data_IF_396849466031
#
_entry.id   IF_396849466031
#
_cell.length_a   1.000
_cell.length_b   1.000
_cell.length_c   1.000
_cell.angle_alpha   90.00
_cell.angle_beta   90.00
_cell.angle_gamma   90.00
#
_symmetry.space_group_name_H-M   'P 1'
#
loop_
_entity.id
_entity.type
_entity.pdbx_description
1 polymer ?
#
# COMPACT_ATOMS: atom_id res chain seq x y z
N UNK A 1 8.33 -1.93 15.38
CA UNK A 1 9.03 -2.06 16.61
C UNK A 1 8.85 -1.14 17.74
N UNK A 2 9.17 -1.08 18.66
CA UNK A 2 8.93 0.26 19.96
C UNK A 2 10.11 1.20 19.88
N UNK A 3 10.66 2.12 19.81
CA UNK A 3 12.08 2.91 19.97
C UNK A 3 11.64 3.62 21.29
N UNK A 4 12.49 3.96 21.80
CA UNK A 4 13.18 4.30 22.91
C UNK A 4 13.58 6.37 22.36
N UNK A 5 12.29 7.51 22.87
CA UNK A 5 12.71 8.56 22.51
C UNK A 5 13.74 9.19 23.74
N UNK A 6 14.13 10.78 23.06
CA UNK A 6 15.14 11.35 24.24
C UNK A 6 14.45 11.67 25.43
N UNK A 7 13.18 11.73 25.68
CA UNK A 7 12.94 11.93 26.84
C UNK A 7 12.14 10.56 27.78
N UNK A 8 12.67 8.91 27.18
CA UNK A 8 12.16 7.67 27.93
C UNK A 8 10.72 7.55 27.02
N UNK A 9 10.21 8.51 26.54
CA UNK A 9 9.26 7.84 26.27
C UNK A 9 9.19 6.39 24.75
N UNK A 10 8.11 5.67 24.95
CA UNK A 10 8.33 4.24 23.96
C UNK A 10 7.17 5.07 22.53
N UNK A 11 7.76 4.82 21.86
CA UNK A 11 7.31 5.31 20.63
C UNK A 11 6.72 3.91 19.84
N UNK A 12 5.87 3.67 19.51
CA UNK A 12 5.63 2.67 18.47
C UNK A 12 6.16 3.23 16.57
N UNK A 13 6.88 2.56 16.14
CA UNK A 13 7.35 2.78 14.69
C UNK A 13 7.10 1.31 13.86
N UNK A 14 6.65 2.00 13.07
CA UNK A 14 6.09 1.07 12.07
C UNK A 14 7.00 1.72 10.26
N UNK A 15 7.46 0.74 9.74
CA UNK A 15 8.35 0.97 8.53
C UNK A 15 7.36 0.80 7.38
N UNK A 16 7.36 1.66 6.46
CA UNK A 16 6.72 1.33 5.24
C UNK A 16 7.40 1.31 4.33
N UNK A 17 7.42 0.96 3.13
CA UNK A 17 8.50 0.68 1.59
C UNK A 17 7.53 1.90 0.42
N UNK A 18 6.47 1.86 0.88
CA UNK A 18 5.16 2.55 0.45
C UNK A 18 5.66 3.78 -0.36
N UNK A 19 5.32 4.84 -1.77
CA UNK A 19 5.78 5.80 -1.82
C UNK A 19 4.26 6.76 -1.19
N UNK A 20 4.44 7.59 -0.45
CA UNK A 20 3.23 8.27 0.69
C UNK A 20 2.84 9.07 -0.51
N UNK A 21 3.04 9.45 -1.94
CA UNK A 21 2.85 10.44 -3.29
C UNK A 21 1.51 9.14 -4.18
N UNK A 22 0.62 9.81 -4.10
CA UNK A 22 -0.87 9.90 -5.42
C UNK A 22 -0.64 10.51 -6.78
N UNK A 23 -0.54 9.53 -7.47
CA UNK A 23 -0.30 10.09 -8.93
C UNK A 23 0.81 10.58 -8.98
N UNK A 24 1.42 9.85 -8.64
CA UNK A 24 2.97 10.38 -9.67
C UNK A 24 3.21 9.80 -11.02
N UNK A 25 4.13 10.60 -11.43
CA UNK A 25 4.36 11.09 -12.69
C UNK A 25 5.44 9.72 -13.04
N UNK A 26 5.88 9.18 -12.21
CA UNK A 26 7.73 8.24 -12.64
C UNK A 26 6.86 7.38 -11.81
N UNK A 27 7.99 5.96 -12.25
CA UNK A 27 7.86 4.92 -11.34
C UNK A 27 6.73 4.09 -12.16
N UNK A 28 7.01 2.98 -11.30
CA UNK A 28 5.68 1.21 -11.48
C UNK A 28 5.25 1.00 -10.70
N UNK A 29 4.59 -0.33 -11.17
CA UNK A 29 3.14 -0.60 -10.35
C UNK A 29 3.61 -0.65 -9.10
N UNK A 30 4.83 -0.23 -8.15
CA UNK A 30 4.83 -0.82 -6.59
C UNK A 30 4.80 0.84 -6.33
N UNK A 31 4.47 1.76 -6.63
CA UNK A 31 4.20 2.93 -6.40
C UNK A 31 2.80 3.22 -6.28
N UNK A 32 1.76 2.23 -6.89
CA UNK A 32 0.41 2.19 -6.94
C UNK A 32 0.06 0.97 -5.79
N UNK A 33 1.14 0.32 -5.24
CA UNK A 33 0.98 0.00 -4.00
C UNK A 33 1.03 0.39 -2.88
N UNK A 34 -0.11 0.60 -1.91
CA UNK A 34 -0.33 1.43 -0.95
C UNK A 34 -0.30 0.01 0.86
N UNK A 35 -0.30 0.61 1.28
CA UNK A 35 -0.37 -0.31 2.72
C UNK A 35 -1.61 0.11 4.08
N UNK A 36 -2.00 -0.53 4.34
CA UNK A 36 -2.38 -0.37 5.88
C UNK A 36 -2.42 -1.53 6.84
N UNK A 37 -1.37 -1.23 8.04
CA UNK A 37 -1.01 -1.59 9.15
C UNK A 37 -2.47 -1.43 10.37
N UNK A 38 -2.66 -2.64 10.56
CA UNK A 38 -4.11 -2.69 11.36
C UNK A 38 -2.89 -4.02 12.94
N UNK A 39 -3.94 -3.67 13.93
CA UNK A 39 -3.24 -3.94 15.18
C UNK A 39 -4.05 -3.76 16.38
N UNK A 40 -4.03 -4.57 17.01
CA UNK A 40 -4.35 -4.60 18.70
C UNK A 40 -3.52 -3.87 19.83
N UNK A 41 -3.94 -2.62 20.63
CA UNK A 41 -3.01 -2.52 21.22
C UNK A 41 -3.80 -3.10 22.83
N UNK A 42 -3.51 -3.57 23.72
CA UNK A 42 -3.85 -4.03 25.03
C UNK A 42 -2.92 -3.90 25.90
N UNK A 43 -3.84 -3.01 27.22
CA UNK A 43 -2.99 -2.31 28.38
C UNK A 43 -3.33 -3.40 29.31
N UNK A 44 -2.51 -4.02 30.60
CA UNK A 44 -2.31 -4.93 31.44
C UNK A 44 -1.55 -3.85 33.16
N UNK A 45 -1.75 -3.29 33.32
CA UNK A 45 -1.33 -2.49 34.41
C UNK A 45 -0.75 -1.25 33.77
N UNK A 46 0.57 -1.69 33.92
CA UNK A 46 1.96 -0.76 33.22
C UNK A 46 2.41 -1.12 31.69
N UNK A 47 1.95 -2.24 31.11
CA UNK A 47 2.12 -3.21 30.29
C UNK A 47 1.49 -3.33 29.24
N UNK A 48 2.02 -2.14 27.94
CA UNK A 48 1.19 -2.23 26.97
C UNK A 48 1.62 -3.20 25.93
N UNK A 49 0.85 -4.22 25.12
CA UNK A 49 1.12 -5.10 24.55
C UNK A 49 0.58 -4.65 23.14
N UNK A 50 1.61 -4.79 21.99
CA UNK A 50 0.71 -4.84 20.45
C UNK A 50 0.78 -6.23 20.23
N UNK A 51 -0.47 -6.46 19.47
CA UNK A 51 -0.76 -7.86 19.09
C UNK A 51 -1.71 -7.53 17.97
N UNK A 52 -1.71 -9.22 17.60
CA UNK A 52 -2.66 -9.52 16.17
C UNK A 52 -2.08 -8.21 14.73
N UNK A 53 -0.86 -7.94 14.81
CA UNK A 53 -0.53 -7.22 13.52
C UNK A 53 -0.31 -8.03 12.30
N UNK A 54 -0.97 -7.28 11.69
CA UNK A 54 -1.56 -7.56 10.01
C UNK A 54 -1.65 -6.53 9.02
N UNK A 55 -0.98 -6.99 7.87
CA UNK A 55 -0.73 -6.07 6.70
C UNK A 55 -2.04 -6.26 5.67
N UNK A 56 -2.21 -5.26 5.15
CA UNK A 56 -3.17 -5.22 4.32
C UNK A 56 -2.92 -4.20 3.11
N UNK A 57 -3.02 -4.97 1.66
CA UNK A 57 -2.69 -4.54 0.60
C UNK A 57 -3.11 -3.70 0.72
N UNK A 58 -3.35 -2.37 -0.30
CA UNK A 58 -3.96 -1.30 -0.74
C UNK A 58 -3.69 -1.12 -2.12
N UNK A 59 -4.79 -0.48 -2.90
CA UNK A 59 -3.92 0.06 -4.18
C UNK A 59 -4.19 1.37 -4.40
N UNK A 60 -3.45 2.43 -4.99
CA UNK A 60 -3.79 3.57 -5.35
C UNK A 60 -4.13 3.85 -6.80
N UNK A 61 -5.72 3.71 -6.89
CA UNK A 61 -6.13 3.69 -8.15
C UNK A 61 -6.52 5.00 -9.23
N UNK A 62 -6.50 5.02 -9.66
CA UNK A 62 -7.15 6.05 -10.82
C UNK A 62 -7.13 5.80 -12.28
N UNK A 63 -8.00 6.43 -13.07
CA UNK A 63 -7.94 6.30 -14.86
C UNK A 63 -7.20 7.78 -15.67
N UNK A 64 -7.28 7.53 -16.38
CA UNK A 64 -6.53 8.45 -17.47
C UNK A 64 -7.87 8.96 -18.38
N UNK A 65 -8.33 9.78 -18.88
CA UNK A 65 -9.21 10.08 -20.44
C UNK A 65 -8.48 9.89 -21.52
N UNK A 66 -7.27 10.02 -21.67
CA UNK A 66 -6.31 10.02 -22.64
C UNK A 66 -4.93 8.64 -22.20
N UNK A 67 -5.37 7.72 -22.73
CA UNK A 67 -4.35 6.47 -22.59
C UNK A 67 -2.95 7.11 -22.62
N UNK A 68 -2.20 6.97 -21.27
CA UNK A 68 -0.90 6.92 -21.60
C UNK A 68 -0.66 8.70 -21.43
N UNK A 69 -1.55 9.72 -21.14
CA UNK A 69 -1.00 11.22 -21.21
C UNK A 69 -1.62 10.89 -19.54
N UNK A 70 -0.38 11.45 -18.70
CA UNK A 70 -0.73 11.57 -17.90
C UNK A 70 -1.18 13.14 -16.86
N UNK A 71 -1.16 14.24 -17.63
CA UNK A 71 -2.38 15.07 -17.50
C UNK A 71 -3.75 14.81 -17.57
N UNK A 72 -4.19 13.58 -17.59
CA UNK A 72 -5.28 13.48 -17.95
C UNK A 72 -6.13 12.51 -17.15
N UNK A 73 -5.37 12.64 -15.72
CA UNK A 73 -5.46 11.48 -15.17
C UNK A 73 -6.79 12.42 -14.02
N UNK A 74 -7.48 10.92 -13.58
CA UNK A 74 -8.87 11.32 -13.33
C UNK A 74 -9.30 9.93 -12.13
N UNK A 75 -10.52 10.11 -11.16
CA UNK A 75 -11.40 9.21 -10.20
C UNK A 75 -10.04 8.27 -9.18
N UNK A 76 -9.44 9.09 -8.90
CA UNK A 76 -8.22 9.08 -8.11
C UNK A 76 -9.49 8.46 -6.63
N UNK A 77 -8.85 7.25 -6.22
CA UNK A 77 -9.53 6.78 -5.09
C UNK A 77 -8.44 5.31 -4.55
N UNK A 78 -8.52 5.13 -3.38
CA UNK A 78 -8.10 3.77 -3.01
C UNK A 78 -8.52 2.42 -2.41
N UNK A 79 -8.47 1.43 -3.35
CA UNK A 79 -8.92 0.35 -3.04
C UNK A 79 -8.41 -0.95 -2.10
N UNK A 80 -8.74 -1.48 -1.07
CA UNK A 80 -8.39 -2.78 -0.93
C UNK A 80 -7.46 -3.73 -2.02
N UNK A 81 -6.54 -4.52 -1.80
CA UNK A 81 -6.41 -5.15 -3.16
C UNK A 81 -6.91 -6.58 -3.24
N UNK A 82 -7.58 -7.40 -1.71
CA UNK A 82 -8.60 -8.25 -2.03
C UNK A 82 -9.87 -7.78 -2.77
N UNK A 83 -10.26 -6.64 -3.02
CA UNK A 83 -11.22 -5.90 -3.75
C UNK A 83 -10.73 -5.67 -5.35
N UNK A 84 -9.64 -5.12 -5.75
CA UNK A 84 -9.15 -5.19 -6.82
C UNK A 84 -9.70 -6.12 -7.67
N UNK A 85 -10.18 -6.37 -9.58
CA UNK A 85 -10.10 -7.15 -9.93
C UNK A 85 -9.71 -6.99 -11.38
N UNK A 86 -9.57 -7.48 -12.52
CA UNK A 86 -9.30 -7.42 -13.88
C UNK A 86 -10.18 -6.06 -14.45
N UNK A 87 -10.64 -6.60 -14.45
CA UNK A 87 -11.71 -4.99 -14.97
C UNK A 87 -11.23 -3.54 -14.42
N UNK A 88 -10.56 -3.20 -12.76
CA UNK A 88 -9.98 -2.64 -12.22
C UNK A 88 -8.76 -2.74 -13.13
N UNK A 89 -8.00 -3.53 -12.93
CA UNK A 89 -6.40 -3.39 -13.65
C UNK A 89 -6.49 -2.93 -15.04
N UNK A 90 -7.16 -3.73 -15.88
CA UNK A 90 -7.27 -3.23 -17.14
C UNK A 90 -8.14 -1.64 -17.39
N UNK A 91 -8.41 -0.77 -16.67
CA UNK A 91 -9.00 0.33 -16.54
C UNK A 91 -8.29 1.46 -15.86
N UNK A 92 -7.38 1.08 -15.10
CA UNK A 92 -5.87 1.47 -14.04
C UNK A 92 -5.17 1.85 -15.55
N UNK A 93 -5.05 3.96 -15.04
CA UNK A 93 -4.25 4.88 -15.73
C UNK A 93 -2.50 4.09 -16.21
N UNK A 94 -2.00 3.65 -14.80
CA UNK A 94 -0.95 3.02 -15.51
C UNK A 94 -0.64 1.88 -16.30
N UNK A 95 -1.93 1.49 -16.64
CA UNK A 95 -1.65 0.01 -17.29
C UNK A 95 -1.80 0.52 -18.59
N UNK A 96 -1.76 1.53 -19.27
CA UNK A 96 -2.16 2.36 -20.24
C UNK A 96 -0.17 2.26 -20.97
N UNK A 97 0.79 2.36 -19.89
CA UNK A 97 1.70 2.32 -19.94
C UNK A 97 2.61 1.24 -20.60
N UNK A 98 3.56 1.22 -21.51
CA UNK A 98 4.17 0.00 -21.72
C UNK A 98 4.68 -0.63 -21.04
N UNK A 99 4.84 -2.06 -20.86
CA UNK A 99 5.30 -2.80 -20.41
C UNK A 99 4.63 -2.73 -18.65
N UNK A 100 3.43 -2.68 -18.50
CA UNK A 100 2.84 -2.21 -17.03
C UNK A 100 2.15 -3.53 -16.80
N UNK A 101 2.01 -3.77 -15.48
CA UNK A 101 0.86 -5.08 -15.10
C UNK A 101 0.42 -4.69 -13.99
N UNK A 102 -0.43 -4.25 -14.02
CA UNK A 102 -1.54 -3.44 -13.10
C UNK A 102 -2.63 -5.03 -12.51
N UNK A 103 -1.90 -6.15 -12.68
CA UNK A 103 -3.24 -6.71 -12.29
C UNK A 103 -3.11 -6.95 -10.97
N UNK A 104 -4.33 -7.88 -10.25
CA UNK A 104 -4.29 -8.56 -8.86
C UNK A 104 -2.92 -9.52 -8.29
N UNK A 105 -2.65 -10.66 -9.37
CA UNK A 105 -1.68 -11.95 -9.13
C UNK A 105 -0.37 -10.56 -8.98
N UNK A 106 -0.10 -9.77 -9.42
CA UNK A 106 1.54 -9.04 -9.83
C UNK A 106 1.55 -8.07 -8.44
N UNK A 107 0.67 -7.63 -8.09
CA UNK A 107 1.07 -6.75 -7.04
C UNK A 107 0.70 -7.62 -5.71
N UNK A 108 -0.10 -8.45 -5.52
CA UNK A 108 0.37 -9.40 -4.38
C UNK A 108 1.79 -10.15 -4.41
N UNK A 109 1.75 -10.58 -5.61
CA UNK A 109 3.66 -10.89 -5.58
C UNK A 109 4.58 -10.07 -4.93
N UNK A 110 4.60 -8.69 -5.51
CA UNK A 110 5.05 -7.63 -5.01
C UNK A 110 5.40 -7.30 -3.56
N UNK A 111 3.54 -7.70 -2.98
CA UNK A 111 3.45 -7.57 -1.62
C UNK A 111 4.34 -9.03 -0.68
N UNK A 112 4.18 -9.73 -1.35
CA UNK A 112 4.36 -11.35 -0.83
C UNK A 112 6.05 -11.27 -0.86
N UNK A 113 6.68 -10.36 -1.80
CA UNK A 113 8.42 -10.55 -2.17
C UNK A 113 8.95 -9.61 -0.92
N UNK A 114 8.50 -8.49 -0.56
CA UNK A 114 8.42 -7.47 0.67
C UNK A 114 8.10 -7.37 1.84
N UNK A 115 6.47 -7.42 1.84
CA UNK A 115 6.30 -8.07 3.53
C UNK A 115 6.63 -9.54 4.43
N UNK A 116 7.02 -9.37 5.30
CA UNK A 116 7.17 -10.48 6.08
C UNK A 116 6.08 -11.39 6.26
N UNK A 117 6.51 -12.34 5.66
CA UNK A 117 5.00 -13.43 6.17
C UNK A 117 4.81 -14.01 7.72
N UNK A 118 5.07 -13.04 8.47
CA UNK A 118 4.62 -13.14 9.74
C UNK A 118 3.57 -11.95 9.81
N UNK A 119 3.49 -10.87 8.92
CA UNK A 119 2.55 -10.10 8.99
C UNK A 119 1.10 -9.82 7.77
N UNK A 120 1.79 -11.05 7.11
CA UNK A 120 0.34 -11.46 5.93
C UNK A 120 -0.45 -12.11 5.88
#
# INVERSE_FOLDING_TARGET
KWVKGINNHKTLVVYSLGNFLNGQNTGNESNNLCGSINFDITKKGQKIVIKNVHWKSLVNYYRERIPGNKDSRYDFTVYPLDKYNDKMANEHGMQSGKNKDMTKEHMERITNEIIDKEFL
#
